data_IF_226162427735
#
_entry.id   IF_226162427735
#
_cell.length_a   1.000
_cell.length_b   1.000
_cell.length_c   1.000
_cell.angle_alpha   90.00
_cell.angle_beta   90.00
_cell.angle_gamma   90.00
#
_symmetry.space_group_name_H-M   'P 1'
#
loop_
_entity.id
_entity.type
_entity.pdbx_description
1 polymer ?
#
# COMPACT_ATOMS: atom_id res chain seq x y z
N UNK A 1 41.20 -50.89 4.50
CA UNK A 1 40.21 -50.07 3.39
C UNK A 1 39.21 -50.21 3.78
N UNK A 2 38.43 -48.79 4.19
CA UNK A 2 38.38 -48.16 3.66
C UNK A 2 37.62 -46.93 4.57
N UNK A 3 38.09 -45.69 3.99
CA UNK A 3 38.21 -44.72 4.77
C UNK A 3 36.79 -43.79 4.18
N UNK A 4 35.73 -43.78 5.26
CA UNK A 4 34.66 -42.90 4.65
C UNK A 4 34.83 -41.66 4.28
N UNK A 5 35.06 -41.20 3.31
CA UNK A 5 34.76 -39.44 2.64
C UNK A 5 33.43 -39.24 3.54
N UNK A 6 33.80 -38.21 4.67
CA UNK A 6 32.59 -37.26 4.90
C UNK A 6 32.13 -36.65 4.05
N UNK A 7 31.53 -36.74 3.05
CA UNK A 7 30.69 -35.65 1.50
C UNK A 7 30.13 -35.09 2.39
N UNK A 8 30.42 -33.41 2.59
CA UNK A 8 30.10 -32.06 2.96
C UNK A 8 28.75 -32.41 2.35
N UNK A 9 27.45 -32.03 3.69
CA UNK A 9 26.39 -31.99 3.65
C UNK A 9 25.78 -30.74 4.47
N UNK A 10 26.25 -29.57 4.03
CA UNK A 10 25.64 -28.25 4.31
C UNK A 10 24.59 -28.13 3.29
N UNK A 11 23.36 -28.72 4.14
CA UNK A 11 22.39 -28.25 3.16
C UNK A 11 22.13 -26.75 3.84
N UNK A 12 22.51 -25.79 3.45
CA UNK A 12 21.87 -23.90 3.27
C UNK A 12 20.50 -23.87 3.64
N UNK A 13 20.38 -23.48 4.97
CA UNK A 13 19.05 -23.05 5.20
C UNK A 13 18.95 -21.66 4.91
N UNK A 14 19.16 -21.48 3.48
CA UNK A 14 18.45 -20.18 2.92
C UNK A 14 17.03 -20.36 2.46
N UNK A 15 16.13 -19.78 4.15
CA UNK A 15 15.02 -19.24 4.29
C UNK A 15 15.13 -17.60 3.75
N UNK A 16 14.93 -18.08 1.92
CA UNK A 16 14.52 -16.74 1.60
C UNK A 16 13.41 -15.97 2.53
N UNK A 17 13.68 -15.28 3.02
CA UNK A 17 12.54 -14.03 3.53
C UNK A 17 12.00 -12.98 3.05
N UNK A 18 11.09 -14.17 1.58
CA UNK A 18 10.31 -13.45 0.72
C UNK A 18 9.34 -12.85 1.79
N UNK A 19 9.88 -11.53 2.07
CA UNK A 19 8.88 -10.31 2.37
C UNK A 19 8.43 -9.72 1.54
N UNK A 20 6.68 -10.45 1.49
CA UNK A 20 6.21 -10.12 -0.24
C UNK A 20 5.46 -8.50 0.09
N UNK A 21 5.64 -7.33 -0.85
CA UNK A 21 5.39 -6.43 -0.87
C UNK A 21 4.32 -6.35 -1.10
N UNK A 22 3.42 -5.58 -0.27
CA UNK A 22 2.32 -5.25 -0.20
C UNK A 22 1.11 -4.77 -1.16
N UNK A 23 0.72 -5.53 -1.63
CA UNK A 23 -0.45 -4.63 -2.44
C UNK A 23 -0.67 -3.23 -2.52
N UNK A 24 -1.15 -2.47 -3.48
CA UNK A 24 -1.40 -0.76 -2.98
C UNK A 24 -2.56 -0.67 -2.98
N UNK A 25 -3.59 -1.27 -2.55
CA UNK A 25 -4.71 -1.21 -2.01
C UNK A 25 -4.88 -1.27 -0.35
N UNK A 26 -3.41 -2.12 -0.14
CA UNK A 26 -3.48 -2.10 1.38
C UNK A 26 -3.20 -0.80 1.79
N UNK A 27 -2.52 -0.08 1.18
CA UNK A 27 -1.90 1.31 1.45
C UNK A 27 -3.01 2.96 1.21
N UNK A 28 -3.97 2.48 0.00
CA UNK A 28 -4.93 3.48 -0.08
C UNK A 28 -6.40 2.58 1.35
N UNK A 29 -6.49 1.84 1.79
CA UNK A 29 -7.19 1.51 2.95
C UNK A 29 -6.95 1.94 4.02
N UNK A 30 -5.77 1.86 4.13
CA UNK A 30 -4.73 2.33 5.46
C UNK A 30 -4.87 4.15 5.49
N UNK A 31 -4.67 4.53 4.57
CA UNK A 31 -4.45 5.93 4.47
C UNK A 31 -5.57 6.82 4.42
N UNK A 32 -6.55 5.82 3.60
CA UNK A 32 -8.28 6.59 3.75
C UNK A 32 -9.10 6.20 5.47
N UNK A 33 -8.50 5.04 5.74
CA UNK A 33 -9.15 4.77 7.61
C UNK A 33 -8.67 5.81 8.14
N UNK A 34 -7.26 6.10 8.09
CA UNK A 34 -6.53 6.98 8.92
C UNK A 34 -6.31 8.31 8.98
N UNK A 35 -6.43 8.64 7.64
CA UNK A 35 -5.94 10.16 7.18
C UNK A 35 -7.17 11.05 6.02
N UNK A 36 -7.35 10.34 4.99
CA UNK A 36 -8.25 10.78 4.07
C UNK A 36 -9.63 10.69 4.19
N UNK A 37 -10.25 9.78 4.93
CA UNK A 37 -11.54 9.77 5.32
C UNK A 37 -12.35 10.27 3.54
N UNK A 38 -12.11 9.91 2.74
CA UNK A 38 -12.34 10.15 1.19
C UNK A 38 -13.51 8.90 0.60
N UNK A 39 -14.01 8.76 -0.52
CA UNK A 39 -14.24 7.96 -1.57
C UNK A 39 -13.11 7.23 -2.12
N UNK A 40 -13.00 5.70 -1.85
CA UNK A 40 -11.83 5.33 -3.11
C UNK A 40 -12.39 4.52 -3.80
N UNK A 41 -11.76 3.94 -4.51
CA UNK A 41 -11.52 3.83 -6.20
C UNK A 41 -12.50 4.35 -7.00
N UNK A 42 -12.52 5.69 -7.06
CA UNK A 42 -13.94 6.50 -7.76
C UNK A 42 -13.70 7.03 -9.34
N UNK A 43 -14.63 6.23 -10.09
CA UNK A 43 -14.43 5.72 -11.21
C UNK A 43 -14.55 6.82 -11.98
N UNK A 44 -13.31 7.46 -12.85
CA UNK A 44 -13.40 8.51 -13.95
C UNK A 44 -13.47 8.61 -15.36
N UNK A 45 -13.54 9.08 -16.47
CA UNK A 45 -12.99 8.98 -17.61
C UNK A 45 -11.97 9.25 -17.51
N UNK A 46 -11.62 7.76 -18.23
CA UNK A 46 -9.98 7.72 -18.55
C UNK A 46 -9.03 6.77 -17.19
N UNK A 47 -10.02 6.50 -16.07
CA UNK A 47 -9.19 5.83 -14.78
C UNK A 47 -9.95 5.72 -13.57
N UNK A 48 -9.34 5.71 -13.02
CA UNK A 48 -9.83 5.41 -11.45
C UNK A 48 -9.00 6.46 -10.20
N UNK A 49 -9.32 7.05 -9.63
CA UNK A 49 -8.89 7.98 -8.51
C UNK A 49 -9.12 6.76 -7.03
N UNK A 50 -7.50 6.95 -6.36
CA UNK A 50 -7.84 6.04 -5.34
C UNK A 50 -8.57 6.54 -4.08
N UNK A 51 -8.31 7.82 -4.17
CA UNK A 51 -8.99 8.66 -2.78
C UNK A 51 -9.53 9.74 -3.16
N UNK A 52 -10.61 10.15 -3.45
CA UNK A 52 -11.47 11.51 -3.28
C UNK A 52 -11.85 11.90 -2.27
N UNK A 53 -11.66 13.34 -1.53
CA UNK A 53 -12.31 14.15 -0.35
C UNK A 53 -13.01 15.27 -0.95
N UNK A 54 -13.46 15.86 0.02
CA UNK A 54 -13.74 17.46 -0.62
C UNK A 54 -12.32 18.11 -0.58
N UNK A 55 -11.38 18.06 -0.32
CA UNK A 55 -10.25 18.96 -0.99
C UNK A 55 -9.41 18.60 -1.86
N UNK A 56 -9.06 16.72 -2.26
CA UNK A 56 -8.29 16.01 -3.38
C UNK A 56 -8.30 15.38 -4.04
N UNK A 57 -8.08 14.62 -5.12
CA UNK A 57 -8.47 13.62 -5.61
C UNK A 57 -6.86 13.39 -5.99
N UNK A 58 -6.95 11.63 -5.53
CA UNK A 58 -5.14 10.98 -4.69
C UNK A 58 -4.95 10.12 -5.42
N UNK A 59 -3.73 9.73 -5.99
CA UNK A 59 -3.09 8.56 -6.14
C UNK A 59 -2.48 8.25 -5.42
N UNK A 60 -2.47 6.79 -5.20
CA UNK A 60 -1.60 6.01 -3.99
C UNK A 60 -0.74 5.44 -4.60
N UNK A 61 0.50 5.85 -4.89
CA UNK A 61 1.42 4.78 -5.91
C UNK A 61 2.77 4.34 -5.09
N UNK A 62 3.30 2.76 -5.45
CA UNK A 62 4.49 2.72 -5.34
C UNK A 62 5.71 3.80 -5.62
N UNK A 63 6.75 3.63 -4.66
CA UNK A 63 7.72 4.68 -4.77
C UNK A 63 8.61 4.37 -6.45
N UNK A 64 8.52 2.79 -6.60
CA UNK A 64 9.54 2.84 -7.90
C UNK A 64 8.86 3.31 -9.17
N UNK A 65 7.33 3.50 -9.25
CA UNK A 65 6.40 3.42 -10.40
C UNK A 65 5.88 5.60 -10.05
N UNK A 66 6.87 6.26 -9.64
CA UNK A 66 6.52 7.69 -9.17
C UNK A 66 6.39 8.42 -10.37
N UNK A 67 6.54 7.94 -11.56
CA UNK A 67 6.30 8.43 -13.24
C UNK A 67 4.86 8.74 -13.28
N UNK A 68 4.39 7.60 -13.36
CA UNK A 68 2.96 7.73 -13.48
C UNK A 68 2.15 8.05 -12.85
N UNK A 69 2.33 8.13 -11.40
CA UNK A 69 1.45 8.91 -10.50
C UNK A 69 1.38 10.69 -10.88
N UNK A 70 2.18 11.26 -11.35
CA UNK A 70 2.44 12.43 -11.86
C UNK A 70 1.14 12.81 -12.79
N UNK A 71 1.05 12.02 -13.92
CA UNK A 71 -0.08 11.69 -14.49
C UNK A 71 -1.21 11.78 -14.28
N UNK A 72 -1.48 10.60 -13.27
CA UNK A 72 -2.75 9.84 -12.71
C UNK A 72 -3.62 11.06 -11.81
N UNK A 73 -2.51 11.77 -10.89
CA UNK A 73 -2.73 13.10 -9.42
C UNK A 73 -3.54 14.62 -10.61
N UNK A 74 -2.65 14.50 -12.00
CA UNK A 74 -3.65 15.80 -12.94
C UNK A 74 -4.58 15.18 -13.37
N UNK A 75 -4.69 14.48 -14.05
CA UNK A 75 -6.08 14.13 -14.43
C UNK A 75 -7.03 13.70 -13.67
N UNK A 76 -6.90 13.34 -12.49
CA UNK A 76 -7.83 13.11 -11.53
C UNK A 76 -8.13 14.48 -10.83
N UNK A 77 -7.50 15.26 -10.26
CA UNK A 77 -7.77 16.74 -10.00
C UNK A 77 -8.32 17.20 -10.82
N UNK A 78 -7.86 17.06 -12.19
CA UNK A 78 -8.61 18.02 -13.71
C UNK A 78 -10.35 17.09 -13.84
N UNK A 79 -10.92 15.59 -13.37
CA UNK A 79 -12.36 15.34 -13.29
C UNK A 79 -12.82 15.74 -12.30
N UNK A 80 -12.32 15.67 -11.32
CA UNK A 80 -13.38 15.83 -9.72
C UNK A 80 -13.37 17.87 -9.34
N UNK A 81 -12.78 18.46 -10.38
CA UNK A 81 -12.13 19.30 -9.38
C UNK A 81 -11.82 19.49 -8.36
N UNK A 82 -10.57 18.68 -7.67
CA UNK A 82 -10.10 18.70 -6.72
C UNK A 82 -8.70 19.27 -6.79
N UNK A 83 -7.50 19.08 -5.95
CA UNK A 83 -6.79 19.30 -5.60
C UNK A 83 -5.79 18.13 -6.00
N UNK A 84 -4.97 18.15 -7.03
CA UNK A 84 -3.92 16.87 -7.63
C UNK A 84 -3.08 16.62 -6.53
N UNK A 85 -3.46 15.24 -6.07
CA UNK A 85 -2.74 14.46 -4.53
C UNK A 85 -1.98 13.42 -5.15
N UNK A 86 -0.33 13.26 -4.57
CA UNK A 86 0.08 12.05 -4.62
C UNK A 86 0.27 11.59 -3.26
N UNK A 87 0.15 10.10 -2.87
CA UNK A 87 0.97 9.66 -1.75
C UNK A 87 1.76 8.50 -2.51
N UNK A 88 3.48 8.99 -2.30
CA UNK A 88 4.47 8.33 -2.83
C UNK A 88 4.89 6.94 -1.68
N UNK A 89 4.40 5.80 -1.99
CA UNK A 89 4.51 4.45 -1.02
C UNK A 89 6.17 4.23 -0.81
N UNK A 90 6.87 4.63 -0.01
CA UNK A 90 8.13 4.00 0.15
C UNK A 90 7.90 2.72 1.48
N UNK A 91 8.35 1.67 0.80
CA UNK A 91 8.30 0.66 1.56
C UNK A 91 9.83 0.67 2.37
N UNK A 92 11.20 1.39 2.30
CA UNK A 92 11.87 0.59 2.64
C UNK A 92 13.60 2.72 2.57
N UNK A 93 13.86 2.67 3.26
CA UNK A 93 14.93 4.41 3.09
C UNK A 93 15.43 4.05 2.02
N UNK A 94 15.81 3.25 1.00
CA UNK A 94 16.65 3.21 0.09
C UNK A 94 15.58 3.84 -1.14
N UNK A 95 14.38 3.69 -0.54
CA UNK A 95 13.07 4.15 -1.80
C UNK A 95 13.20 5.88 -1.73
N UNK A 96 13.52 6.44 -0.79
CA UNK A 96 13.71 7.74 -0.79
C UNK A 96 14.62 8.39 -2.20
N UNK A 97 15.09 8.10 -2.67
CA UNK A 97 16.20 8.58 -3.76
C UNK A 97 14.76 8.35 -4.91
N UNK A 98 13.38 7.95 -5.11
CA UNK A 98 12.36 7.97 -5.80
C UNK A 98 11.42 9.21 -5.25
N UNK A 99 11.53 9.48 -3.98
CA UNK A 99 10.92 11.32 -3.79
C UNK A 99 11.61 12.23 -4.00
N UNK A 100 12.85 12.31 -4.16
CA UNK A 100 13.90 13.04 -4.64
C UNK A 100 13.75 13.05 -6.03
N UNK A 101 13.25 12.24 -6.76
CA UNK A 101 13.26 12.33 -8.28
C UNK A 101 11.63 12.72 -8.52
N UNK A 102 10.78 12.34 -7.74
CA UNK A 102 9.38 12.77 -8.11
C UNK A 102 9.24 14.53 -7.73
N UNK A 103 9.83 14.94 -6.57
CA UNK A 103 10.37 16.49 -6.21
C UNK A 103 10.82 17.07 -7.42
N UNK A 104 12.12 16.63 -7.85
CA UNK A 104 12.76 17.36 -8.55
C UNK A 104 12.53 17.53 -10.17
N UNK A 105 11.64 16.24 -10.43
CA UNK A 105 10.50 16.35 -11.55
C UNK A 105 9.02 17.73 -12.00
N UNK A 106 8.76 17.55 -10.24
CA UNK A 106 7.70 18.67 -10.53
C UNK A 106 8.42 20.03 -10.18
N UNK A 107 9.35 20.24 -9.70
CA UNK A 107 10.54 21.89 -9.11
C UNK A 107 11.00 22.24 -10.66
N UNK A 108 11.22 21.24 -11.75
CA UNK A 108 12.09 21.08 -12.97
C UNK A 108 10.29 22.08 -13.91
N UNK A 109 9.46 21.03 -14.03
CA UNK A 109 7.85 21.29 -14.75
C UNK A 109 7.55 22.64 -14.05
N UNK A 110 8.18 23.54 -13.02
CA UNK A 110 7.53 24.42 -12.28
C UNK A 110 5.58 23.64 -12.06
N UNK A 111 5.65 22.70 -11.57
CA UNK A 111 4.18 22.75 -10.77
C UNK A 111 4.36 21.96 -9.50
N UNK A 112 5.48 22.29 -8.74
CA UNK A 112 5.52 21.66 -7.64
C UNK A 112 4.58 22.48 -6.53
N UNK A 113 3.93 23.41 -6.68
CA UNK A 113 2.73 24.35 -6.04
C UNK A 113 1.16 23.72 -6.66
N UNK A 114 0.95 22.49 -7.50
CA UNK A 114 0.07 22.75 -8.03
C UNK A 114 -0.36 20.74 -7.72
N UNK A 115 0.69 20.13 -7.00
CA UNK A 115 0.29 18.92 -6.93
C UNK A 115 1.24 18.48 -5.59
N UNK A 116 0.07 18.30 -4.58
CA UNK A 116 0.24 18.06 -2.92
C UNK A 116 0.93 16.45 -3.20
N UNK A 117 2.05 16.81 -2.34
CA UNK A 117 2.72 15.00 -2.53
C UNK A 117 2.99 14.83 -0.64
N UNK A 118 2.42 13.78 -0.51
CA UNK A 118 2.74 12.77 0.86
C UNK A 118 4.01 12.21 0.58
N UNK A 119 4.63 11.73 1.69
CA UNK A 119 6.09 10.58 1.38
C UNK A 119 5.50 9.63 2.32
N UNK A 120 4.92 8.75 1.87
CA UNK A 120 4.78 7.45 3.43
C UNK A 120 5.58 6.74 3.15
N UNK A 121 6.20 5.94 4.48
CA UNK A 121 5.45 6.65 6.06
C UNK A 121 6.41 7.74 6.33
N UNK A 122 6.79 8.77 6.19
CA UNK A 122 7.31 9.78 6.86
C UNK A 122 6.51 10.59 7.51
N UNK A 123 6.15 11.60 6.37
CA UNK A 123 4.50 12.39 6.59
C UNK A 123 3.77 12.19 7.03
N UNK A 124 3.63 10.96 7.75
CA UNK A 124 2.25 10.99 8.56
C UNK A 124 2.87 10.25 9.92
N UNK A 125 4.04 10.82 10.34
CA UNK A 125 4.56 10.14 11.78
C UNK A 125 5.07 9.08 11.56
N UNK A 126 5.07 8.15 10.98
CA UNK A 126 5.70 6.53 10.90
C UNK A 126 7.41 6.35 10.58
N UNK A 127 8.13 5.66 10.84
CA UNK A 127 9.22 5.27 10.65
C UNK A 127 9.41 4.11 9.53
N UNK A 128 10.60 4.03 8.16
CA UNK A 128 10.65 2.64 8.06
C UNK A 128 10.84 1.74 8.96
N UNK A 129 10.79 1.60 10.00
CA UNK A 129 11.21 0.40 11.01
C UNK A 129 10.83 -0.71 10.20
N UNK A 130 11.65 -1.77 10.11
CA UNK A 130 11.75 -3.27 10.03
C UNK A 130 10.73 -3.84 10.47
N UNK A 131 9.63 -3.03 10.91
CA UNK A 131 8.35 -3.15 11.65
C UNK A 131 7.58 -1.72 11.26
N UNK A 132 6.98 -1.76 9.63
CA UNK A 132 5.89 -1.71 9.73
C UNK A 132 5.49 -2.91 10.05
N UNK A 133 4.74 -3.90 10.73
CA UNK A 133 4.82 -4.65 10.72
C UNK A 133 4.71 -5.91 9.86
N UNK A 134 6.75 -6.37 9.77
CA UNK A 134 6.83 -7.70 9.30
C UNK A 134 6.37 -8.64 10.01
N UNK A 135 4.78 -9.14 11.14
CA UNK A 135 5.28 -9.44 11.96
C UNK A 135 3.26 -10.06 11.75
N UNK A 136 3.31 -10.86 11.01
CA UNK A 136 1.99 -11.63 10.83
C UNK A 136 1.60 -11.73 9.41
N UNK A 137 2.00 -12.96 9.29
CA UNK A 137 1.40 -13.72 7.96
C UNK A 137 -0.12 -12.89 8.11
N UNK A 138 -0.94 -12.63 6.72
CA UNK A 138 -2.02 -11.35 6.81
C UNK A 138 -3.02 -12.43 7.57
N UNK A 139 -3.52 -11.92 9.04
CA UNK A 139 -4.14 -12.78 9.40
C UNK A 139 -5.14 -12.25 9.65
N UNK A 140 -5.93 -11.55 8.89
CA UNK A 140 -7.45 -10.94 8.69
C UNK A 140 -7.67 -10.24 7.42
N UNK A 141 -8.54 -10.60 6.68
CA UNK A 141 -9.52 -9.90 5.53
C UNK A 141 -10.56 -9.44 5.77
N UNK A 142 -10.70 -8.44 5.19
CA UNK A 142 -11.91 -7.40 5.67
C UNK A 142 -12.85 -7.60 4.22
N UNK A 143 -14.36 -8.17 4.54
CA UNK A 143 -15.46 -8.27 3.09
C UNK A 143 -16.01 -6.59 2.74
N UNK A 144 -15.23 -5.62 1.73
CA UNK A 144 -16.30 -4.47 1.66
C UNK A 144 -17.38 -4.35 1.54
N UNK A 145 -18.12 -5.54 1.06
CA UNK A 145 -19.16 -5.49 1.13
C UNK A 145 -20.34 -5.97 2.10
N UNK A 146 -19.54 -6.28 2.63
CA UNK A 146 -20.53 -6.84 3.93
C UNK A 146 -20.07 -6.73 5.11
N UNK A 147 -19.24 -6.03 5.17
CA UNK A 147 -18.32 -5.09 6.75
C UNK A 147 -17.85 -6.50 7.19
N UNK A 148 -18.10 -7.50 6.91
CA UNK A 148 -17.28 -9.05 7.79
C UNK A 148 -15.63 -9.22 7.64
N UNK A 149 -15.22 -9.32 8.61
CA UNK A 149 -13.77 -9.77 8.85
C UNK A 149 -13.50 -10.94 8.64
N UNK A 150 -12.61 -11.55 8.21
CA UNK A 150 -12.42 -13.09 8.47
C UNK A 150 -11.06 -13.39 8.84
N UNK A 151 -10.45 -14.02 9.54
CA UNK A 151 -9.13 -14.55 10.07
C UNK A 151 -8.64 -15.81 8.46
N UNK A 152 -7.07 -15.61 8.88
CA UNK A 152 -6.63 -16.68 8.18
C UNK A 152 -6.94 -18.07 8.10
N UNK A 153 -7.59 -18.38 8.88
CA UNK A 153 -8.41 -19.95 8.96
C UNK A 153 -9.51 -19.62 8.53
N UNK A 154 -9.94 -18.80 8.00
CA UNK A 154 -11.30 -18.72 7.42
C UNK A 154 -11.56 -19.21 6.11
N UNK A 155 -12.80 -19.95 5.84
CA UNK A 155 -12.86 -20.37 4.25
C UNK A 155 -12.91 -19.10 3.28
N UNK A 156 -13.60 -18.20 3.86
CA UNK A 156 -13.78 -16.82 3.10
C UNK A 156 -12.61 -15.77 3.30
N UNK A 157 -11.94 -16.22 4.01
CA UNK A 157 -10.39 -15.08 3.73
C UNK A 157 -10.34 -14.89 2.55
N UNK A 158 -9.94 -15.15 1.47
CA UNK A 158 -9.65 -15.12 0.23
C UNK A 158 -10.74 -14.61 -0.55
N UNK A 159 -12.00 -14.09 0.04
CA UNK A 159 -13.28 -13.59 -0.59
C UNK A 159 -12.64 -12.44 -1.91
N UNK A 160 -13.53 -12.51 -2.79
CA UNK A 160 -13.49 -11.94 -4.01
C UNK A 160 -13.61 -10.24 -3.72
N UNK A 161 -14.30 -9.89 -2.85
CA UNK A 161 -14.28 -8.42 -2.51
C UNK A 161 -13.21 -7.82 -1.00
N UNK A 162 -12.82 -9.59 -0.83
CA UNK A 162 -12.11 -9.40 1.10
C UNK A 162 -10.89 -8.69 0.21
N UNK A 163 -10.07 -7.52 1.36
CA UNK A 163 -8.78 -7.06 1.58
C UNK A 163 -8.15 -7.35 2.58
N UNK A 164 -6.64 -7.66 2.96
CA UNK A 164 -5.79 -7.80 3.97
C UNK A 164 -6.45 -6.34 4.86
N UNK A 165 -6.57 -6.84 6.01
CA UNK A 165 -6.84 -6.03 7.16
C UNK A 165 -6.34 -5.81 8.75
N UNK A 166 -6.23 -5.11 9.99
CA UNK A 166 -6.26 -5.46 11.15
C UNK A 166 -7.57 -6.39 11.78
N UNK A 167 -7.28 -6.63 13.00
CA UNK A 167 -7.74 -7.74 13.83
C UNK A 167 -9.00 -6.66 14.22
N UNK A 168 -9.78 -5.41 14.23
CA UNK A 168 -10.20 -4.74 14.62
C UNK A 168 -11.12 -4.16 13.64
N UNK A 169 -11.19 -4.35 12.09
CA UNK A 169 -11.97 -4.10 11.14
C UNK A 169 -12.94 -4.88 11.04
N UNK A 170 -14.27 -3.82 11.01
CA UNK A 170 -15.69 -4.59 10.31
C UNK A 170 -15.89 -5.12 11.83
N UNK A 171 -17.01 -5.89 11.28
CA UNK A 171 -17.69 -7.43 12.23
C UNK A 171 -16.90 -8.52 12.13
N UNK A 172 -16.56 -9.29 13.33
CA UNK A 172 -16.45 -10.41 13.38
C UNK A 172 -16.89 -11.27 12.56
N UNK A 173 -16.65 -12.37 11.42
CA UNK A 173 -17.44 -13.12 10.76
C UNK A 173 -17.73 -14.51 12.16
N UNK A 174 -18.80 -14.54 12.31
CA UNK A 174 -19.44 -15.73 13.11
C UNK A 174 -18.67 -16.86 13.04
N UNK A 175 -18.66 -17.50 12.41
CA UNK A 175 -17.57 -18.51 11.64
C UNK A 175 -16.23 -18.87 12.36
N UNK A 176 -15.83 -18.08 11.83
CA UNK A 176 -14.19 -17.99 12.31
C UNK A 176 -13.49 -17.05 13.43
N UNK A 177 -14.61 -16.11 14.19
CA UNK A 177 -14.52 -15.21 15.18
C UNK A 177 -13.97 -13.79 14.46
N UNK A 178 -13.67 -13.38 13.59
CA UNK A 178 -13.13 -12.49 13.05
C UNK A 178 -11.37 -13.22 12.80
#
# INVERSE_FOLDING_TARGET
MIRLVQIILIYGLFALDAAGQRPEAYYVDWLDEHYFHGEREVVLPGGRADIVNDTYAIEVEKAPNWKNSIGQALWYGLQTNKKPGIVLVMENIDQRKYGIMLQSALDYAGIADKITVWFYPEDFGLGFSIAQPLIGEIQYSYNRNSGVRHNSNCTYFGCQNCVPCDGNRGRACGRCGG
#
